data_IF_104701214790
#
_entry.id   IF_104701214790
#
_cell.length_a   1.000
_cell.length_b   1.000
_cell.length_c   1.000
_cell.angle_alpha   90.00
_cell.angle_beta   90.00
_cell.angle_gamma   90.00
#
_symmetry.space_group_name_H-M   'P 1'
#
loop_
_entity.id
_entity.type
_entity.pdbx_description
1 polymer ?
#
# COMPACT_ATOMS: atom_id res chain seq x y z
N UNK A 1 40.17 -3.21 -9.32
CA UNK A 1 39.97 -4.22 -9.53
C UNK A 1 38.62 -3.69 -10.69
N UNK A 2 38.43 -4.23 -11.86
CA UNK A 2 37.22 -4.00 -12.70
C UNK A 2 36.51 -4.89 -12.72
N UNK A 3 35.10 -4.91 -13.04
CA UNK A 3 34.34 -5.40 -12.86
C UNK A 3 33.18 -5.94 -14.45
N UNK A 4 32.69 -7.21 -14.60
CA UNK A 4 31.89 -6.75 -15.93
C UNK A 4 30.86 -6.15 -16.11
N UNK A 5 30.15 -5.62 -17.16
CA UNK A 5 29.08 -4.22 -16.66
C UNK A 5 28.08 -4.95 -16.48
N UNK A 6 27.10 -4.93 -16.14
CA UNK A 6 25.43 -5.08 -15.85
C UNK A 6 24.60 -5.10 -17.07
N UNK A 7 25.23 -4.86 -18.02
CA UNK A 7 24.58 -4.81 -19.36
C UNK A 7 25.09 -5.22 -20.05
N UNK A 8 24.51 -5.85 -21.23
CA UNK A 8 25.02 -6.85 -22.75
C UNK A 8 25.42 -6.50 -24.08
N UNK A 9 24.75 -4.73 -23.94
CA UNK A 9 24.91 -4.26 -25.35
C UNK A 9 26.56 -3.84 -25.64
N UNK A 10 26.46 -3.58 -26.59
CA UNK A 10 28.28 -3.29 -27.29
C UNK A 10 28.46 -1.75 -26.75
N UNK A 11 27.65 -0.95 -25.72
CA UNK A 11 27.99 0.44 -25.62
C UNK A 11 28.43 0.44 -23.88
N UNK A 12 28.13 -0.71 -23.57
CA UNK A 12 28.83 -1.22 -22.01
C UNK A 12 29.95 -0.72 -21.66
N UNK A 13 30.91 -0.02 -20.80
CA UNK A 13 31.74 -0.13 -20.57
C UNK A 13 31.89 -1.01 -19.52
N UNK A 14 33.19 -1.14 -18.94
CA UNK A 14 33.90 -1.99 -17.84
C UNK A 14 33.63 -0.85 -16.51
N UNK A 15 33.05 -1.01 -15.66
CA UNK A 15 33.55 -0.41 -14.30
C UNK A 15 34.01 -0.81 -13.29
N UNK A 16 35.08 0.15 -12.74
CA UNK A 16 35.68 0.13 -11.87
C UNK A 16 34.82 0.05 -10.52
N UNK A 17 35.44 -0.89 -9.41
CA UNK A 17 34.76 -1.68 -8.34
C UNK A 17 34.72 -0.04 -6.90
N UNK A 18 35.59 0.55 -7.63
CA UNK A 18 35.99 1.96 -6.39
C UNK A 18 33.95 2.71 -6.80
N UNK A 19 33.57 2.99 -7.61
CA UNK A 19 31.64 3.56 -8.24
C UNK A 19 31.00 2.73 -7.14
N UNK A 20 31.27 1.85 -6.43
CA UNK A 20 29.54 1.34 -5.63
C UNK A 20 30.73 1.67 -3.96
N UNK A 21 31.74 2.24 -3.62
CA UNK A 21 32.12 2.45 -2.43
C UNK A 21 31.30 2.59 -1.40
N UNK A 22 30.68 3.62 -2.05
CA UNK A 22 29.19 4.50 -0.98
C UNK A 22 28.42 2.81 -0.84
N UNK A 23 28.23 2.38 -1.28
CA UNK A 23 27.12 1.23 -1.01
C UNK A 23 27.53 -0.09 -0.33
N UNK A 24 29.15 0.03 -0.36
CA UNK A 24 29.88 -0.41 0.52
C UNK A 24 29.43 -0.32 1.86
N UNK A 25 29.89 0.91 2.01
CA UNK A 25 30.01 1.82 3.14
C UNK A 25 28.36 1.39 3.99
N UNK A 26 27.08 1.33 3.13
CA UNK A 26 26.02 1.37 3.69
C UNK A 26 25.96 -0.21 3.96
N UNK A 27 26.31 -1.12 3.12
CA UNK A 27 25.98 -2.23 3.49
C UNK A 27 26.77 -2.91 4.47
N UNK A 28 27.96 -2.20 5.12
CA UNK A 28 27.97 -2.22 6.17
C UNK A 28 27.84 -2.08 7.38
N UNK A 29 27.44 -0.81 7.51
CA UNK A 29 26.12 -0.35 8.60
C UNK A 29 25.18 -1.24 8.60
N UNK A 30 24.23 -1.81 7.42
CA UNK A 30 23.44 -2.21 7.92
C UNK A 30 23.89 -4.01 8.00
N UNK A 31 25.10 -4.61 7.97
CA UNK A 31 25.24 -5.66 7.94
C UNK A 31 26.22 -6.02 8.90
N UNK A 32 25.70 -5.66 10.17
CA UNK A 32 26.64 -5.60 11.42
C UNK A 32 26.50 -6.63 12.50
N UNK A 33 26.52 -7.69 12.92
CA UNK A 33 26.80 -8.81 14.28
C UNK A 33 25.82 -8.13 15.29
N UNK A 34 25.84 -7.15 15.65
CA UNK A 34 24.53 -6.10 16.39
C UNK A 34 22.85 -5.86 15.34
N UNK A 35 22.98 -6.42 13.94
CA UNK A 35 21.96 -6.44 13.70
C UNK A 35 21.15 -7.65 14.18
N UNK A 36 22.09 -9.06 13.99
CA UNK A 36 21.58 -9.92 14.42
C UNK A 36 20.97 -10.48 15.43
N UNK A 37 21.85 -9.58 16.84
CA UNK A 37 21.10 -9.40 17.86
C UNK A 37 19.80 -8.57 17.86
N UNK A 38 19.70 -7.36 17.15
CA UNK A 38 19.02 -6.72 17.25
C UNK A 38 17.58 -7.71 17.22
N UNK A 39 17.64 -8.70 16.17
CA UNK A 39 16.55 -9.66 15.13
C UNK A 39 16.02 -10.44 16.38
N UNK A 40 16.98 -10.90 17.36
CA UNK A 40 16.18 -11.77 18.12
C UNK A 40 15.85 -11.00 19.32
N UNK A 41 16.24 -9.22 19.14
CA UNK A 41 15.33 -8.93 20.77
C UNK A 41 14.13 -8.27 20.47
N UNK A 42 13.95 -8.20 19.27
CA UNK A 42 12.38 -7.59 17.90
C UNK A 42 11.59 -8.88 18.19
N UNK A 43 11.86 -9.75 17.90
CA UNK A 43 11.11 -11.73 18.35
C UNK A 43 10.77 -11.93 19.39
N UNK A 44 11.40 -10.98 20.62
CA UNK A 44 10.91 -11.12 22.48
C UNK A 44 10.03 -10.18 22.48
N UNK A 45 10.59 -8.62 21.81
CA UNK A 45 9.83 -7.50 22.10
C UNK A 45 8.01 -7.66 21.67
N UNK A 46 8.07 -8.42 20.37
CA UNK A 46 6.98 -8.01 19.70
C UNK A 46 5.58 -9.63 20.68
N UNK A 47 6.49 -10.63 20.96
CA UNK A 47 5.46 -11.49 21.72
C UNK A 47 5.16 -10.89 23.16
N UNK A 48 6.29 -10.00 24.06
CA UNK A 48 6.04 -9.29 25.12
C UNK A 48 4.72 -8.45 24.66
N UNK A 49 5.35 -7.41 24.26
CA UNK A 49 4.40 -6.73 23.41
C UNK A 49 2.66 -6.43 23.26
N UNK A 50 2.65 -8.58 22.35
CA UNK A 50 1.33 -8.67 22.18
C UNK A 50 0.70 -9.48 23.84
N UNK A 51 1.34 -9.82 24.30
CA UNK A 51 1.04 -10.37 25.81
C UNK A 51 0.45 -9.18 26.80
N UNK A 52 1.49 -8.11 27.15
CA UNK A 52 1.47 -7.08 27.56
C UNK A 52 0.01 -5.99 26.97
N UNK A 53 -0.21 -6.08 26.26
CA UNK A 53 -1.51 -5.94 25.05
C UNK A 53 -2.63 -6.33 25.28
N UNK A 54 -3.05 -7.66 25.57
CA UNK A 54 -3.71 -8.68 26.00
C UNK A 54 -4.44 -7.94 27.27
N UNK A 55 -3.31 -8.15 27.95
CA UNK A 55 -3.64 -8.01 29.70
C UNK A 55 -4.39 -6.45 29.94
N UNK A 56 -3.66 -5.37 29.09
CA UNK A 56 -4.08 -4.37 28.84
C UNK A 56 -5.36 -3.78 28.67
N UNK A 57 -5.91 -4.65 27.62
CA UNK A 57 -7.40 -4.47 26.97
C UNK A 57 -8.16 -5.34 27.80
N UNK A 58 -8.08 -6.42 29.15
CA UNK A 58 -8.74 -6.88 29.76
C UNK A 58 -8.83 -5.89 30.64
N UNK A 59 -7.87 -5.23 31.22
CA UNK A 59 -7.78 -4.63 32.46
C UNK A 59 -9.11 -3.15 32.07
N UNK A 60 -8.98 -2.96 30.74
CA UNK A 60 -9.21 -1.93 30.18
C UNK A 60 -10.90 -2.16 29.67
N UNK A 61 -11.01 -3.35 29.73
CA UNK A 61 -12.92 -3.86 29.22
C UNK A 61 -12.95 -4.05 30.44
N UNK A 62 -12.82 -4.29 31.96
CA UNK A 62 -13.25 -4.06 33.33
C UNK A 62 -13.29 -2.61 33.69
N UNK A 63 -12.48 -2.17 33.50
CA UNK A 63 -12.86 -0.29 33.92
C UNK A 63 -14.07 0.54 33.08
N UNK A 64 -13.73 -0.20 32.19
CA UNK A 64 -14.90 0.52 31.07
C UNK A 64 -15.98 0.11 31.32
N UNK A 65 -16.25 -1.18 32.40
CA UNK A 65 -17.06 -2.12 32.06
C UNK A 65 -18.51 -2.32 31.00
N UNK A 66 -17.40 -3.01 30.06
CA UNK A 66 -17.30 -3.51 28.55
C UNK A 66 -17.77 -4.99 28.53
N UNK A 67 -17.85 -5.51 29.85
CA UNK A 67 -17.77 -6.99 29.83
C UNK A 67 -18.83 -7.58 29.63
N UNK A 68 -20.23 -7.10 29.68
CA UNK A 68 -21.59 -7.48 28.96
C UNK A 68 -22.20 -7.01 28.17
N UNK A 69 -20.78 -6.28 27.37
CA UNK A 69 -21.63 -5.67 25.97
C UNK A 69 -22.71 -6.96 25.25
N UNK A 70 -23.58 -6.96 25.04
CA UNK A 70 -24.23 -8.13 24.22
C UNK A 70 -23.83 -7.91 22.66
N UNK A 71 -23.12 -8.97 22.08
CA UNK A 71 -22.57 -9.38 20.71
C UNK A 71 -24.11 -8.46 19.63
N UNK A 72 -23.34 -7.84 18.82
CA UNK A 72 -24.71 -7.24 18.34
C UNK A 72 -25.18 -8.21 17.61
N UNK A 73 -26.41 -9.08 17.84
CA UNK A 73 -27.56 -9.83 16.97
C UNK A 73 -28.39 -9.27 15.85
N UNK A 74 -28.26 -7.48 15.74
CA UNK A 74 -29.16 -6.89 15.14
C UNK A 74 -28.93 -7.49 13.60
N UNK A 75 -30.52 -7.57 12.64
CA UNK A 75 -29.51 -8.12 11.65
C UNK A 75 -29.66 -6.42 10.94
N UNK A 76 -28.58 -6.25 9.92
CA UNK A 76 -28.22 -4.82 8.90
C UNK A 76 -29.58 -4.70 7.59
N UNK A 77 -29.97 -3.48 7.51
CA UNK A 77 -31.08 -3.29 7.24
C UNK A 77 -30.93 -3.80 5.79
N UNK A 78 -29.42 -3.37 5.34
CA UNK A 78 -29.64 -3.54 3.85
C UNK A 78 -29.70 -5.72 3.75
N UNK A 79 -29.20 -6.52 4.87
CA UNK A 79 -29.69 -7.42 4.67
C UNK A 79 -30.64 -8.13 4.59
N UNK A 80 -31.91 -7.57 6.03
CA UNK A 80 -33.40 -7.05 5.99
C UNK A 80 -33.82 -7.40 4.20
N UNK A 81 -33.50 -6.06 3.21
CA UNK A 81 -34.06 -5.40 2.55
C UNK A 81 -33.33 -6.82 1.30
N UNK A 82 -33.20 -7.07 1.14
CA UNK A 82 -32.40 -8.61 0.57
C UNK A 82 -32.45 -10.34 0.96
N UNK A 83 -33.60 -10.30 2.33
CA UNK A 83 -33.76 -11.72 2.19
C UNK A 83 -34.99 -11.91 1.29
N UNK A 84 -34.86 -13.57 1.51
CA UNK A 84 -35.20 -14.61 0.62
C UNK A 84 -36.62 -14.78 0.99
N UNK A 85 -37.01 -14.83 2.55
CA UNK A 85 -37.50 -15.59 3.64
C UNK A 85 -37.87 -15.11 5.11
N UNK A 86 -38.78 -14.95 5.48
CA UNK A 86 -38.50 -14.80 6.83
C UNK A 86 -39.12 -15.91 7.62
N UNK A 87 -38.27 -16.32 8.67
CA UNK A 87 -38.49 -17.26 9.69
C UNK A 87 -38.63 -17.62 11.04
N UNK A 88 -39.55 -17.61 12.00
CA UNK A 88 -39.65 -17.60 13.57
C UNK A 88 -38.19 -18.26 14.07
N UNK A 89 -37.37 -17.65 15.01
CA UNK A 89 -36.38 -17.78 15.74
C UNK A 89 -37.17 -18.93 16.95
N UNK A 90 -36.86 -20.23 16.87
CA UNK A 90 -36.81 -20.74 18.03
C UNK A 90 -37.00 -20.79 19.74
N UNK A 91 -35.76 -19.66 19.84
CA UNK A 91 -35.37 -19.16 20.74
C UNK A 91 -36.00 -18.24 21.29
N UNK A 92 -35.77 -16.66 20.26
CA UNK A 92 -36.59 -15.73 20.76
C UNK A 92 -38.07 -15.44 20.24
N UNK A 93 -38.29 -16.43 19.30
CA UNK A 93 -39.93 -16.48 18.77
C UNK A 93 -40.21 -14.78 17.92
N UNK A 94 -39.11 -14.54 17.54
CA UNK A 94 -39.07 -12.96 16.89
C UNK A 94 -39.07 -13.33 15.25
N UNK A 95 -39.64 -12.92 14.18
CA UNK A 95 -39.31 -12.73 12.74
C UNK A 95 -38.32 -12.47 12.33
N UNK A 96 -37.05 -13.65 12.04
CA UNK A 96 -35.81 -13.07 11.17
C UNK A 96 -35.88 -13.33 9.92
N UNK A 97 -35.34 -12.60 9.40
CA UNK A 97 -34.93 -12.39 7.97
C UNK A 97 -34.09 -13.18 7.53
N UNK A 98 -34.32 -14.40 6.22
CA UNK A 98 -32.96 -15.53 5.96
C UNK A 98 -32.84 -15.46 4.72
N UNK A 99 -31.48 -15.48 4.33
CA UNK A 99 -31.76 -15.72 3.02
C UNK A 99 -30.59 -17.08 2.48
N UNK A 100 -31.06 -17.86 1.64
CA UNK A 100 -30.93 -19.14 0.70
C UNK A 100 -29.42 -19.47 0.82
N UNK A 101 -29.67 -20.84 1.11
CA UNK A 101 -28.03 -20.75 1.50
C UNK A 101 -26.79 -20.97 0.57
N UNK A 102 -27.46 -21.72 -1.24
CA UNK A 102 -27.27 -21.34 -2.27
C UNK A 102 -26.46 -20.08 -2.79
N UNK A 103 -27.33 -19.23 -2.59
CA UNK A 103 -27.16 -17.76 -2.69
C UNK A 103 -25.53 -17.31 -2.04
N UNK A 104 -25.71 -17.30 -0.77
CA UNK A 104 -24.54 -17.33 0.43
C UNK A 104 -23.67 -18.16 -0.11
N UNK A 105 -23.31 -19.17 -0.56
CA UNK A 105 -22.44 -20.12 -1.15
C UNK A 105 -21.50 -19.64 -2.11
N UNK A 106 -22.63 -19.01 -2.73
CA UNK A 106 -22.08 -18.75 -4.55
C UNK A 106 -21.45 -17.19 -4.23
N UNK A 107 -22.04 -16.38 -4.05
CA UNK A 107 -21.37 -14.96 -3.36
C UNK A 107 -19.56 -15.24 -2.67
N UNK A 108 -19.70 -16.54 -1.44
CA UNK A 108 -18.42 -16.55 -1.11
C UNK A 108 -17.35 -16.97 -2.01
N UNK A 109 -17.82 -17.62 -3.00
CA UNK A 109 -17.10 -18.56 -3.60
C UNK A 109 -16.93 -17.46 -4.65
N UNK A 110 -17.51 -16.37 -5.48
CA UNK A 110 -17.51 -15.60 -5.99
C UNK A 110 -16.03 -14.17 -5.82
N UNK A 111 -16.46 -13.91 -4.20
CA UNK A 111 -15.42 -12.66 -3.37
C UNK A 111 -14.34 -13.75 -3.46
N UNK A 112 -14.00 -14.81 -2.94
CA UNK A 112 -12.83 -15.42 -2.52
C UNK A 112 -12.12 -15.94 -3.64
N UNK A 113 -12.66 -16.42 -4.64
CA UNK A 113 -11.66 -16.20 -6.41
C UNK A 113 -11.46 -14.40 -6.90
N UNK A 114 -12.54 -13.41 -6.49
CA UNK A 114 -11.80 -12.66 -7.21
C UNK A 114 -10.77 -12.06 -5.78
N UNK A 115 -10.95 -12.65 -4.62
CA UNK A 115 -9.27 -12.01 -3.78
C UNK A 115 -8.45 -12.81 -4.30
N UNK A 116 -8.26 -13.76 -5.28
CA UNK A 116 -6.96 -14.66 -5.72
C UNK A 116 -6.73 -14.45 -6.82
N UNK A 117 -7.86 -13.63 -7.72
CA UNK A 117 -7.62 -13.07 -8.85
C UNK A 117 -6.57 -11.58 -8.77
N UNK A 118 -7.07 -10.75 -7.94
CA UNK A 118 -6.54 -9.46 -7.62
C UNK A 118 -5.41 -9.68 -6.85
N UNK A 119 -4.69 -11.00 -6.01
CA UNK A 119 -3.65 -10.95 -5.67
C UNK A 119 -2.54 -11.33 -6.92
N UNK A 120 -3.37 -11.90 -8.03
CA UNK A 120 -2.42 -12.70 -9.06
C UNK A 120 -1.72 -11.55 -9.70
N UNK A 121 -2.78 -10.47 -10.02
CA UNK A 121 -2.74 -9.22 -10.94
C UNK A 121 -1.85 -7.93 -10.18
N UNK A 122 -1.99 -8.04 -8.85
CA UNK A 122 -1.17 -7.45 -7.59
C UNK A 122 0.93 -7.94 -8.31
N UNK A 123 0.72 -9.28 -8.51
CA UNK A 123 2.39 -9.57 -8.30
C UNK A 123 2.53 -9.67 -9.53
N UNK A 124 1.84 -9.61 -10.77
CA UNK A 124 1.80 -9.29 -12.28
C UNK A 124 2.52 -7.74 -12.19
N UNK A 125 1.42 -6.67 -11.99
CA UNK A 125 1.90 -5.42 -11.28
C UNK A 125 3.11 -5.07 -11.24
N UNK A 126 3.32 -5.75 -10.18
CA UNK A 126 4.87 -5.42 -9.69
C UNK A 126 6.10 -6.03 -10.69
N UNK A 127 5.48 -6.85 -11.05
CA UNK A 127 6.63 -7.51 -12.28
C UNK A 127 6.81 -6.69 -13.07
N UNK A 128 5.67 -5.69 -13.86
CA UNK A 128 5.74 -5.00 -14.40
C UNK A 128 6.29 -3.54 -14.10
N UNK A 129 6.78 -2.96 -12.89
CA UNK A 129 7.29 -1.91 -12.28
C UNK A 129 9.17 -2.61 -11.96
N UNK A 130 9.08 -3.70 -11.57
CA UNK A 130 10.55 -4.69 -12.13
C UNK A 130 10.76 -4.14 -13.16
N UNK A 131 10.45 -4.63 -14.40
CA UNK A 131 10.64 -4.29 -15.64
C UNK A 131 10.89 -3.10 -15.92
N UNK A 132 10.18 -1.92 -16.03
CA UNK A 132 10.24 -0.64 -15.49
C UNK A 132 11.35 0.08 -15.11
N UNK A 133 12.00 -0.58 -13.75
CA UNK A 133 13.22 -0.49 -13.49
C UNK A 133 14.44 -0.94 -14.04
N UNK A 134 14.61 -1.94 -14.58
CA UNK A 134 15.63 -2.31 -15.94
C UNK A 134 15.42 -1.97 -16.72
N UNK A 135 14.62 -1.21 -17.74
CA UNK A 135 14.21 -0.45 -18.87
C UNK A 135 14.81 0.99 -18.48
N UNK A 136 14.64 1.72 -17.20
CA UNK A 136 15.28 2.97 -17.10
C UNK A 136 16.90 3.16 -16.46
N UNK A 137 17.13 1.80 -15.92
CA UNK A 137 18.60 1.63 -15.53
C UNK A 137 19.23 1.95 -16.63
N UNK A 138 19.16 1.10 -18.08
CA UNK A 138 19.58 1.11 -19.71
C UNK A 138 19.32 2.84 -19.97
N UNK A 139 18.04 3.29 -20.07
CA UNK A 139 18.01 4.25 -20.67
C UNK A 139 19.40 5.22 -20.05
N UNK A 140 19.06 5.11 -18.82
CA UNK A 140 19.70 6.23 -18.30
C UNK A 140 21.55 5.76 -18.53
N UNK A 141 22.22 5.06 -18.87
CA UNK A 141 23.49 4.58 -19.58
C UNK A 141 23.53 5.26 -20.64
N UNK A 142 23.17 5.18 -21.61
CA UNK A 142 22.35 5.70 -23.16
C UNK A 142 23.20 7.33 -22.80
N UNK A 143 22.62 8.16 -22.06
CA UNK A 143 22.66 9.23 -21.90
C UNK A 143 24.11 9.46 -21.12
N UNK A 144 24.84 10.53 -22.34
CA UNK A 144 26.13 10.74 -22.45
C UNK A 144 26.72 11.68 -21.25
N UNK A 145 25.87 12.15 -20.17
CA UNK A 145 26.10 13.11 -19.28
C UNK A 145 26.70 12.26 -17.91
N UNK A 146 28.56 12.49 -18.12
CA UNK A 146 29.50 11.87 -16.89
C UNK A 146 28.99 12.12 -15.02
N UNK A 147 28.14 13.22 -14.93
CA UNK A 147 27.99 12.90 -13.68
C UNK A 147 26.61 12.04 -13.32
N UNK A 148 25.84 11.79 -13.71
CA UNK A 148 24.51 10.79 -14.49
C UNK A 148 24.79 9.67 -14.32
N UNK A 149 26.09 8.87 -14.74
CA UNK A 149 26.68 7.84 -15.09
C UNK A 149 27.19 7.38 -13.28
N UNK A 150 27.85 8.29 -12.90
CA UNK A 150 28.40 7.67 -11.23
C UNK A 150 27.83 7.36 -10.33
N UNK A 151 26.09 8.29 -10.49
CA UNK A 151 25.15 7.80 -9.68
C UNK A 151 24.07 6.82 -10.21
N UNK A 152 24.20 6.64 -11.31
CA UNK A 152 23.12 5.59 -11.99
C UNK A 152 22.60 4.71 -11.22
N UNK A 153 22.75 3.94 -10.63
CA UNK A 153 22.34 2.92 -9.64
C UNK A 153 21.58 3.31 -8.32
N UNK A 154 21.83 4.48 -8.19
CA UNK A 154 21.11 5.18 -6.48
C UNK A 154 20.09 5.77 -7.22
N UNK A 155 20.16 6.22 -8.42
CA UNK A 155 19.11 7.44 -9.10
C UNK A 155 18.15 6.10 -9.46
N UNK A 156 18.40 5.26 -10.22
CA UNK A 156 17.56 4.25 -10.61
C UNK A 156 16.79 3.27 -9.59
N UNK A 157 17.55 3.24 -8.91
CA UNK A 157 16.70 2.50 -7.22
C UNK A 157 15.81 3.87 -6.53
N UNK A 158 16.51 4.99 -6.11
CA UNK A 158 15.48 5.64 -5.91
C UNK A 158 14.26 6.10 -6.48
N UNK A 159 14.73 6.45 -7.51
CA UNK A 159 13.40 6.58 -8.25
C UNK A 159 12.10 5.74 -9.02
N UNK A 160 12.51 4.27 -8.70
CA UNK A 160 11.56 3.24 -9.04
C UNK A 160 10.90 2.79 -7.59
N UNK A 161 11.87 3.08 -6.50
CA UNK A 161 11.30 3.32 -5.04
C UNK A 161 9.95 4.21 -4.98
N UNK A 162 10.10 5.83 -5.42
CA UNK A 162 9.35 6.15 -5.40
C UNK A 162 8.05 6.08 -6.38
N UNK A 163 8.39 5.46 -7.25
CA UNK A 163 7.27 5.21 -8.10
C UNK A 163 6.58 3.93 -7.60
N UNK A 164 7.45 2.45 -7.05
CA UNK A 164 6.83 1.91 -6.35
C UNK A 164 5.66 2.57 -5.45
N UNK A 165 6.36 3.45 -4.23
CA UNK A 165 5.46 4.28 -3.43
C UNK A 165 4.10 4.82 -3.94
N UNK A 166 4.17 5.24 -4.88
CA UNK A 166 3.01 6.23 -5.18
C UNK A 166 2.24 5.20 -5.83
N UNK A 167 2.72 4.46 -6.90
CA UNK A 167 1.57 2.86 -6.62
C UNK A 167 0.65 2.50 -6.05
N UNK A 168 1.62 1.88 -4.03
CA UNK A 168 1.00 1.69 -3.71
C UNK A 168 -0.14 2.47 -2.74
N UNK A 169 0.21 3.90 -2.81
CA UNK A 169 -0.81 4.63 -2.14
C UNK A 169 -1.59 4.72 -3.00
N UNK A 170 -1.96 4.81 -4.26
CA UNK A 170 -3.06 5.01 -5.34
C UNK A 170 -4.07 3.70 -5.17
N UNK A 171 -2.87 2.53 -4.82
CA UNK A 171 -3.86 0.71 -5.27
C UNK A 171 -4.56 0.81 -3.64
N UNK A 172 -4.25 1.04 -2.48
CA UNK A 172 -4.67 1.16 -1.10
C UNK A 172 -6.16 2.03 -1.28
N UNK A 173 -6.05 3.09 -1.87
CA UNK A 173 -7.40 3.65 -2.00
C UNK A 173 -8.37 3.18 -3.12
N UNK A 174 -8.10 2.44 -3.97
CA UNK A 174 -8.95 1.56 -4.64
C UNK A 174 -9.13 0.30 -4.11
N UNK A 175 -8.30 -0.66 -3.34
CA UNK A 175 -8.66 -1.95 -2.54
C UNK A 175 -9.68 -1.76 -1.59
N UNK A 176 -9.73 -0.67 -0.91
CA UNK A 176 -10.81 0.08 0.17
C UNK A 176 -11.88 0.01 -1.06
N UNK A 177 -12.02 0.65 -1.55
CA UNK A 177 -13.40 0.59 -2.20
C UNK A 177 -13.53 -0.77 -3.08
N UNK A 178 -12.51 -1.46 -3.80
CA UNK A 178 -13.06 -2.73 -3.61
C UNK A 178 -13.53 -4.17 -3.10
N UNK A 179 -12.76 -4.09 -1.64
CA UNK A 179 -13.03 -4.56 -0.83
C UNK A 179 -14.36 -4.46 0.27
N UNK A 180 -15.12 -2.80 0.38
CA UNK A 180 -16.04 -2.75 0.60
C UNK A 180 -17.33 -3.23 -0.50
N UNK A 181 -16.80 -3.10 -2.05
CA UNK A 181 -17.97 -3.55 -2.87
C UNK A 181 -17.69 -4.81 -2.75
N UNK A 182 -16.78 -5.64 -2.81
CA UNK A 182 -16.73 -7.77 -2.25
C UNK A 182 -17.38 -7.55 -1.31
N UNK A 183 -17.41 -7.36 -0.14
CA UNK A 183 -18.17 -7.34 0.75
C UNK A 183 -19.32 -7.27 1.47
N UNK A 184 -20.02 -6.72 0.52
CA UNK A 184 -21.11 -5.97 -0.24
C UNK A 184 -22.11 -6.89 -0.55
N UNK A 185 -21.54 -7.47 -1.37
CA UNK A 185 -21.82 -9.06 -2.39
C UNK A 185 -22.07 -10.08 -1.55
N UNK A 186 -20.97 -10.30 -0.25
CA UNK A 186 -21.25 -11.13 0.73
C UNK A 186 -22.32 -11.04 2.19
N UNK A 187 -23.41 -11.34 1.45
CA UNK A 187 -24.73 -11.36 2.49
C UNK A 187 -24.59 -11.14 4.04
N UNK A 188 -23.82 -10.53 5.10
CA UNK A 188 -23.55 -10.44 5.98
C UNK A 188 -24.34 -9.92 7.05
N UNK A 189 -25.14 -10.71 7.71
CA UNK A 189 -26.18 -10.64 9.06
C UNK A 189 -26.06 -9.71 9.49
N UNK A 190 -25.02 -9.23 10.69
CA UNK A 190 -24.63 -8.63 11.53
C UNK A 190 -23.64 -7.86 10.98
N UNK A 191 -23.83 -6.38 11.55
CA UNK A 191 -22.68 -4.95 11.08
C UNK A 191 -21.18 -5.42 11.71
N UNK A 192 -20.85 -6.16 12.78
CA UNK A 192 -19.67 -7.20 13.70
C UNK A 192 -19.04 -7.90 12.26
N UNK A 193 -20.24 -8.42 11.48
CA UNK A 193 -19.45 -9.85 10.71
C UNK A 193 -19.35 -9.34 9.31
N UNK A 194 -19.63 -7.99 9.02
CA UNK A 194 -19.48 -7.40 7.58
C UNK A 194 -18.24 -6.73 8.29
N UNK A 195 -17.89 -5.88 9.27
CA UNK A 195 -17.00 -5.44 9.37
C UNK A 195 -15.56 -6.16 9.61
N UNK A 196 -15.73 -7.34 10.14
CA UNK A 196 -14.89 -8.20 10.48
C UNK A 196 -14.17 -8.60 8.64
N UNK A 197 -14.83 -8.94 8.33
CA UNK A 197 -15.00 -9.54 6.74
C UNK A 197 -14.34 -8.08 5.65
N UNK A 198 -14.73 -7.61 5.58
CA UNK A 198 -14.13 -6.00 5.38
C UNK A 198 -12.48 -5.82 5.71
N UNK A 199 -12.60 -5.64 6.92
CA UNK A 199 -11.09 -5.77 7.65
C UNK A 199 -10.25 -6.78 7.03
N UNK A 200 -10.66 -7.57 7.43
CA UNK A 200 -9.81 -9.15 6.88
C UNK A 200 -9.37 -8.93 5.22
N UNK A 201 -10.53 -8.78 4.12
CA UNK A 201 -10.04 -8.20 2.97
C UNK A 201 -9.06 -6.98 2.61
N UNK A 202 -9.10 -6.09 2.89
CA UNK A 202 -8.50 -4.97 3.00
C UNK A 202 -7.17 -4.98 3.59
N UNK A 203 -6.97 -6.22 4.61
CA UNK A 203 -5.83 -6.24 5.16
C UNK A 203 -5.18 -6.86 4.25
N UNK A 204 -5.61 -8.13 3.87
CA UNK A 204 -4.77 -9.00 2.77
C UNK A 204 -4.04 -8.58 1.61
N UNK A 205 -5.26 -7.65 0.65
CA UNK A 205 -4.85 -6.76 -0.67
C UNK A 205 -3.82 -5.98 -0.28
N UNK A 206 -3.92 -4.80 1.01
CA UNK A 206 -2.91 -3.71 1.57
C UNK A 206 -1.69 -4.90 1.65
N UNK A 207 -1.94 -5.83 2.76
CA UNK A 207 -0.40 -6.55 2.94
C UNK A 207 0.57 -7.09 1.66
N UNK A 208 -0.26 -7.65 0.65
CA UNK A 208 0.14 -8.01 -0.38
C UNK A 208 1.18 -6.56 -1.31
N UNK A 209 -0.02 -5.66 -1.12
CA UNK A 209 0.71 -4.79 -2.26
C UNK A 209 2.12 -3.81 -1.50
N UNK A 210 1.61 -3.90 -0.23
CA UNK A 210 2.80 -3.17 0.48
C UNK A 210 4.07 -3.91 0.82
N UNK A 211 3.89 -5.62 0.73
CA UNK A 211 5.18 -6.27 1.20
C UNK A 211 5.80 -6.90 -0.10
N UNK A 212 5.06 -6.74 -1.17
CA UNK A 212 5.24 -8.01 -2.61
C UNK A 212 6.87 -7.09 -2.35
N UNK A 213 6.89 -6.17 -3.00
CA UNK A 213 8.40 -5.42 -3.22
C UNK A 213 9.20 -5.67 -2.75
N UNK A 214 9.03 -5.83 -1.36
CA UNK A 214 10.48 -5.84 -0.07
C UNK A 214 10.74 -7.59 0.08
N UNK A 215 9.49 -8.36 -0.11
CA UNK A 215 9.69 -9.80 -0.28
C UNK A 215 11.07 -10.30 -1.96
N UNK A 216 10.07 -9.77 -2.46
CA UNK A 216 10.98 -9.78 -4.08
C UNK A 216 12.57 -9.14 -3.94
N UNK A 217 13.07 -8.36 -3.94
CA UNK A 217 14.28 -7.89 -3.15
C UNK A 217 14.99 -8.68 -2.72
N UNK A 218 14.54 -9.26 -1.60
CA UNK A 218 14.98 -9.93 -0.35
C UNK A 218 14.98 -11.39 -0.34
N UNK A 219 14.29 -12.04 -1.38
CA UNK A 219 14.13 -13.53 -1.90
C UNK A 219 14.64 -13.58 -3.16
N UNK A 220 13.87 -13.03 -3.90
CA UNK A 220 14.41 -13.01 -5.30
C UNK A 220 15.22 -12.44 -6.33
N UNK A 221 15.39 -11.18 -6.05
CA UNK A 221 16.86 -10.37 -6.40
C UNK A 221 17.97 -11.03 -6.78
N UNK A 222 18.67 -10.90 -7.84
CA UNK A 222 20.08 -11.89 -8.09
C UNK A 222 20.11 -13.21 -7.57
N UNK A 223 18.82 -13.94 -7.36
CA UNK A 223 19.02 -15.59 -7.03
C UNK A 223 18.78 -16.25 -8.63
N UNK A 224 18.29 -15.89 -9.59
CA UNK A 224 17.99 -16.12 -10.71
C UNK A 224 19.24 -15.41 -11.82
N UNK A 225 20.21 -15.84 -11.45
CA UNK A 225 21.62 -15.01 -12.17
C UNK A 225 21.65 -16.10 -13.07
N UNK A 226 21.86 -15.68 -14.53
CA UNK A 226 22.62 -16.76 -15.89
C UNK A 226 24.07 -16.48 -16.30
N UNK A 227 24.82 -16.75 -16.12
CA UNK A 227 26.57 -16.70 -16.55
C UNK A 227 26.05 -16.12 -18.07
N UNK A 228 27.65 -15.09 -17.73
CA UNK A 228 27.43 -14.43 -19.28
C UNK A 228 27.69 -14.62 -20.74
N UNK A 229 28.74 -16.13 -19.78
CA UNK A 229 28.44 -16.73 -21.15
C UNK A 229 27.80 -17.75 -21.98
N UNK A 230 26.38 -18.11 -21.67
CA UNK A 230 25.26 -18.79 -21.65
C UNK A 230 24.17 -18.19 -22.28
N UNK A 231 24.71 -17.62 -24.08
CA UNK A 231 23.73 -17.22 -24.78
C UNK A 231 22.32 -18.32 -24.80
N UNK A 232 22.41 -19.35 -24.66
CA UNK A 232 21.31 -20.55 -25.13
C UNK A 232 19.72 -20.35 -24.02
N UNK A 233 19.83 -19.86 -22.13
CA UNK A 233 18.91 -19.42 -21.77
C UNK A 233 18.42 -18.35 -21.92
N UNK A 234 18.65 -17.53 -22.45
CA UNK A 234 18.34 -15.97 -22.74
C UNK A 234 17.44 -15.90 -23.92
N UNK A 235 17.38 -16.85 -24.94
CA UNK A 235 16.19 -16.70 -25.64
C UNK A 235 14.92 -17.23 -25.20
N UNK A 236 14.62 -18.40 -24.26
CA UNK A 236 13.26 -18.72 -23.67
C UNK A 236 12.70 -17.69 -22.83
N UNK A 237 13.56 -16.51 -22.39
CA UNK A 237 12.61 -15.73 -21.42
C UNK A 237 12.32 -14.43 -22.23
N UNK A 238 12.65 -14.15 -23.75
CA UNK A 238 12.06 -13.42 -24.68
C UNK A 238 12.96 -12.21 -24.77
N UNK A 239 14.08 -12.80 -24.24
CA UNK A 239 15.11 -11.72 -24.42
C UNK A 239 15.40 -10.62 -22.60
N UNK A 240 14.02 -10.59 -21.79
CA UNK A 240 14.59 -10.05 -20.75
C UNK A 240 15.43 -10.24 -19.73
N UNK A 241 16.43 -9.58 -19.68
CA UNK A 241 17.61 -9.68 -18.54
C UNK A 241 17.12 -9.43 -16.91
N UNK A 242 17.38 -10.32 -16.58
CA UNK A 242 17.42 -10.78 -15.12
C UNK A 242 17.38 -9.75 -13.91
N UNK A 243 17.26 -9.38 -12.89
CA UNK A 243 17.68 -8.05 -12.13
C UNK A 243 18.58 -8.49 -11.32
N UNK A 244 19.93 -7.57 -11.77
CA UNK A 244 21.42 -8.16 -11.20
C UNK A 244 21.27 -7.16 -9.95
N UNK A 245 21.92 -7.64 -8.55
CA UNK A 245 22.19 -7.08 -7.55
C UNK A 245 23.51 -6.05 -8.06
N UNK A 246 23.51 -5.27 -7.49
CA UNK A 246 25.01 -4.47 -6.97
C UNK A 246 26.28 -5.63 -6.31
N UNK A 247 27.53 -5.44 -6.79
CA UNK A 247 28.66 -6.53 -5.94
C UNK A 247 28.61 -6.48 -4.67
N UNK A 248 28.20 -5.13 -4.03
CA UNK A 248 28.09 -5.25 -2.63
C UNK A 248 26.87 -6.20 -2.27
N UNK A 249 25.86 -6.60 -2.96
CA UNK A 249 24.73 -7.55 -2.52
C UNK A 249 23.36 -6.31 -2.41
N UNK A 250 22.37 -7.06 -2.39
CA UNK A 250 21.32 -6.39 -2.77
C UNK A 250 20.44 -5.39 -1.22
N UNK A 251 21.41 -5.82 0.15
CA UNK A 251 20.51 -5.49 1.13
C UNK A 251 20.52 -3.62 1.46
N UNK A 252 21.43 -3.09 0.61
CA UNK A 252 21.30 -1.40 0.48
C UNK A 252 20.04 -1.21 -0.26
N UNK A 253 19.71 -1.90 -1.51
CA UNK A 253 18.40 -1.78 -2.43
C UNK A 253 17.43 -2.08 -1.66
N UNK A 254 17.15 -2.98 -0.95
CA UNK A 254 16.22 -3.18 -0.15
C UNK A 254 16.07 -1.90 0.92
N UNK A 255 17.07 -1.67 1.99
CA UNK A 255 17.14 -0.45 3.12
C UNK A 255 16.90 0.90 2.30
N UNK A 256 16.80 0.73 1.28
CA UNK A 256 16.84 1.97 0.36
C UNK A 256 15.03 1.71 0.37
N UNK A 257 14.54 0.73 -0.68
CA UNK A 257 13.67 0.83 -0.74
C UNK A 257 12.29 1.13 0.53
N UNK A 258 12.45 -0.29 1.35
CA UNK A 258 12.18 0.83 3.07
C UNK A 258 12.06 1.67 3.27
N UNK A 259 13.09 2.70 3.31
CA UNK A 259 13.27 3.71 3.60
C UNK A 259 11.85 4.91 3.01
N UNK A 260 12.35 4.75 1.80
CA UNK A 260 11.23 5.86 0.39
C UNK A 260 10.03 5.07 0.60
N UNK A 261 9.63 3.83 0.87
CA UNK A 261 8.15 3.57 1.05
C UNK A 261 7.22 4.32 2.67
N UNK A 262 8.08 3.48 3.49
CA UNK A 262 7.66 4.43 4.78
C UNK A 262 7.63 6.01 4.75
N UNK A 263 8.62 6.35 4.68
CA UNK A 263 8.36 7.83 4.33
C UNK A 263 6.96 8.30 3.51
N UNK A 264 7.32 7.88 2.29
CA UNK A 264 6.07 8.27 1.57
C UNK A 264 4.94 7.98 2.26
N UNK A 265 4.68 6.92 2.75
CA UNK A 265 3.32 6.70 3.03
C UNK A 265 3.14 7.22 4.86
N UNK A 266 3.93 7.51 5.24
CA UNK A 266 3.92 8.76 6.96
C UNK A 266 3.47 10.50 6.08
N UNK A 267 4.31 10.59 4.85
CA UNK A 267 3.98 11.84 4.23
C UNK A 267 2.96 12.02 3.27
N UNK A 268 2.34 10.65 2.70
CA UNK A 268 1.18 10.67 2.13
C UNK A 268 0.18 10.50 3.09
N UNK A 269 -0.43 10.09 4.23
CA UNK A 269 -1.38 9.64 5.52
C UNK A 269 -1.46 11.48 5.93
N UNK A 270 -0.09 12.19 6.15
CA UNK A 270 0.09 13.32 6.69
C UNK A 270 -1.01 14.41 5.69
N UNK A 271 -0.74 14.96 4.26
CA UNK A 271 -1.05 15.12 3.61
C UNK A 271 -3.19 14.86 3.48
N UNK A 272 -2.89 13.64 3.18
CA UNK A 272 -4.47 13.34 2.96
C UNK A 272 -5.56 13.37 4.15
N UNK A 273 -4.87 13.40 5.16
CA UNK A 273 -5.48 13.38 6.52
C UNK A 273 -5.94 14.61 7.71
N UNK A 274 -4.46 15.73 7.25
CA UNK A 274 -4.80 16.62 7.74
C UNK A 274 -4.37 17.86 7.08
N UNK A 275 -3.59 17.66 5.74
CA UNK A 275 -3.38 18.77 5.26
C UNK A 275 -5.16 19.70 4.28
N UNK A 276 -5.50 18.09 3.41
CA UNK A 276 -6.30 18.09 2.90
C UNK A 276 -7.51 18.62 3.58
N UNK A 277 -8.43 18.14 4.37
CA UNK A 277 -9.27 18.74 5.02
C UNK A 277 -9.21 20.46 5.81
N UNK A 278 -7.98 20.58 6.40
CA UNK A 278 -7.53 21.87 6.68
C UNK A 278 -8.03 22.63 5.25
N UNK A 279 -7.36 22.59 3.83
CA UNK A 279 -7.46 23.60 2.87
C UNK A 279 -8.50 23.16 2.24
N UNK A 280 -9.45 22.34 2.40
CA UNK A 280 -10.53 22.25 2.01
C UNK A 280 -11.80 23.26 2.85
N UNK A 281 -11.46 22.80 3.77
CA UNK A 281 -12.70 23.29 4.95
C UNK A 281 -12.43 25.13 5.05
N UNK A 282 -11.29 25.91 4.80
CA UNK A 282 -10.35 27.00 4.75
C UNK A 282 -11.38 27.66 2.99
N UNK A 283 -10.86 26.73 2.06
CA UNK A 283 -11.41 27.00 0.52
C UNK A 283 -12.97 26.95 0.59
N UNK A 284 -13.93 26.36 1.15
CA UNK A 284 -14.80 26.59 1.38
C UNK A 284 -15.61 27.68 2.30
N UNK A 285 -14.65 27.88 3.30
CA UNK A 285 -15.05 29.25 4.15
C UNK A 285 -15.15 30.27 3.64
N UNK A 286 -13.94 30.67 2.58
CA UNK A 286 -13.68 31.51 1.79
C UNK A 286 -14.91 31.55 0.39
N UNK A 287 -15.12 30.60 0.02
CA UNK A 287 -16.35 30.46 -0.95
C UNK A 287 -17.41 31.17 -0.67
N UNK A 288 -17.75 30.84 0.55
CA UNK A 288 -18.70 31.22 1.28
C UNK A 288 -19.38 32.47 1.71
N UNK A 289 -17.69 33.06 2.34
CA UNK A 289 -17.48 34.54 2.42
C UNK A 289 -17.53 35.58 1.06
N UNK A 290 -17.42 34.61 -0.29
CA UNK A 290 -17.76 35.43 -0.83
C UNK A 290 -19.25 35.31 -1.95
N UNK A 291 -19.47 34.28 -1.85
CA UNK A 291 -21.13 34.09 -1.90
C UNK A 291 -21.80 35.18 -1.56
N UNK A 292 -21.64 35.76 0.27
CA UNK A 292 -22.11 35.91 1.47
C UNK A 292 -21.96 37.82 0.90
N UNK A 293 -20.90 38.17 0.15
CA UNK A 293 -20.36 38.89 0.19
C UNK A 293 -21.49 39.67 -1.64
N UNK A 294 -21.52 38.79 -2.27
CA UNK A 294 -22.22 39.21 -3.55
C UNK A 294 -23.60 39.19 -3.21
N UNK A 295 -24.27 39.21 -2.19
CA UNK A 295 -25.51 39.03 -1.88
C UNK A 295 -25.84 40.79 -1.24
N UNK A 296 -24.99 40.92 -0.59
CA UNK A 296 -24.94 42.39 -0.24
C UNK A 296 -25.30 43.39 -1.35
N UNK A 297 -26.34 44.01 -1.13
CA UNK A 297 -27.38 44.92 -1.76
C UNK A 297 -26.02 45.85 -2.29
N UNK A 298 -25.71 46.31 -3.32
CA UNK A 298 -24.63 47.28 -4.13
C UNK A 298 -25.18 48.76 -3.28
N UNK A 299 -24.07 49.18 -2.99
CA UNK A 299 -24.49 50.83 -1.70
C UNK A 299 -24.69 51.60 -3.20
N UNK A 300 -25.43 51.92 -4.45
CA UNK A 300 -26.16 52.42 -4.95
C UNK A 300 -27.57 52.68 -5.58
N UNK A 301 -28.74 53.41 -4.60
CA UNK A 301 -28.44 54.73 -4.82
C UNK A 301 -29.88 54.40 -3.65
N UNK A 302 -29.37 55.00 -2.17
CA UNK A 302 -30.74 55.05 -1.44
C UNK A 302 -31.27 56.50 -1.23
N UNK A 303 -30.98 57.18 -2.45
CA UNK A 303 -31.47 58.89 -1.89
C UNK A 303 -32.32 59.39 -0.85
N UNK A 304 -32.46 59.91 -0.03
CA UNK A 304 -32.64 60.68 1.19
C UNK A 304 -34.13 60.81 1.04
N UNK A 305 -34.86 60.76 2.15
CA UNK A 305 -35.95 61.90 2.13
C UNK A 305 -35.30 63.10 3.06
N UNK A 306 -36.30 64.03 3.02
CA UNK A 306 -35.85 65.61 3.73
C UNK A 306 -35.18 66.78 3.14
N UNK A 307 -35.18 67.92 3.28
CA UNK A 307 -36.10 68.53 3.16
C UNK A 307 -36.29 70.19 2.65
N UNK A 308 -37.15 71.06 2.58
CA UNK A 308 -37.00 72.25 2.42
C UNK A 308 -37.67 72.81 1.27
N UNK A 309 -38.86 73.16 1.64
CA UNK A 309 -39.52 74.52 1.52
C UNK A 309 -41.32 74.53 1.10
#
# INVERSE_FOLDING_TARGET
MIICPTCHFHTCKFERLSASCFFSYLTYLFNNPATVAMSCMISFWSTAFMEFWQRNQASLMLRWNLMSIEVDTTARPQFAERASYNVYSEITGKLEPMIALNKIIYAYVLTTSTMILLVLVMISAFFGVMIYKVSMSYLILEFDIPAIKDYNQMIASFTGAMISACLIQALTTVFKKLAMWLTNIEYHRTQSQFDYSFIYKNYALSFVNNYSSVFYIAFFKGKFFTHPGDLQHRSYFGGLKSDVCSPTGCIADLSINLMVILSANIFGRMVFTAIFPYIYTRVNAMVKRIYDYDQLPKPQEFQSPVSGS
#
